data_IF_822125721501
#
_entry.id   IF_822125721501
#
_cell.length_a   1.000
_cell.length_b   1.000
_cell.length_c   1.000
_cell.angle_alpha   90.00
_cell.angle_beta   90.00
_cell.angle_gamma   90.00
#
_symmetry.space_group_name_H-M   'P 1'
#
loop_
_entity.id
_entity.type
_entity.pdbx_description
1 polymer ?
#
# COMPACT_ATOMS: atom_id res chain seq x y z
N UNK A 1 11.14 12.32 -33.12
CA UNK A 1 11.42 12.13 -31.72
C UNK A 1 10.81 11.23 -31.10
N UNK A 2 11.06 9.69 -30.42
CA UNK A 2 10.46 9.49 -29.86
C UNK A 2 10.83 9.99 -28.24
N UNK A 3 9.63 9.58 -27.90
CA UNK A 3 9.60 10.39 -26.29
C UNK A 3 10.23 8.68 -25.18
N UNK A 4 11.12 9.02 -24.15
CA UNK A 4 11.34 8.44 -23.57
C UNK A 4 10.12 7.16 -22.75
N UNK A 5 10.38 6.08 -22.40
CA UNK A 5 9.46 5.83 -21.59
C UNK A 5 9.43 5.84 -20.39
N UNK A 6 8.57 6.10 -20.08
CA UNK A 6 8.92 6.23 -18.01
C UNK A 6 8.46 5.01 -17.24
N UNK A 7 8.55 5.29 -15.93
CA UNK A 7 7.70 3.98 -15.23
C UNK A 7 6.44 3.39 -15.09
N UNK A 8 5.73 4.92 -15.22
CA UNK A 8 4.13 4.16 -15.63
C UNK A 8 3.55 4.06 -17.38
N UNK A 9 4.63 3.84 -18.76
CA UNK A 9 4.67 2.91 -19.51
C UNK A 9 4.29 1.69 -19.50
N UNK A 10 5.16 0.81 -18.23
CA UNK A 10 5.08 -0.36 -18.41
C UNK A 10 4.17 -1.14 -17.44
N UNK A 11 2.89 -0.97 -17.27
CA UNK A 11 1.78 -1.90 -16.68
C UNK A 11 2.41 -3.34 -17.34
N UNK A 12 2.58 -4.41 -16.27
CA UNK A 12 2.65 -5.66 -16.30
C UNK A 12 1.62 -6.30 -15.44
N UNK A 13 0.76 -6.45 -16.10
CA UNK A 13 -0.78 -7.24 -15.93
C UNK A 13 -0.84 -8.27 -15.04
N UNK A 14 0.26 -9.13 -15.45
CA UNK A 14 0.12 -10.66 -14.68
C UNK A 14 1.15 -9.85 -13.28
N UNK A 15 1.72 -9.41 -13.01
CA UNK A 15 2.19 -8.70 -12.25
C UNK A 15 1.73 -8.17 -11.63
N UNK A 16 0.37 -7.22 -11.55
CA UNK A 16 -0.63 -6.38 -11.04
C UNK A 16 -1.59 -7.56 -9.98
N UNK A 17 -1.49 -8.51 -11.06
CA UNK A 17 -2.85 -9.68 -10.48
C UNK A 17 -2.29 -10.44 -9.65
N UNK A 18 -0.81 -10.88 -9.43
CA UNK A 18 -0.42 -11.68 -8.91
C UNK A 18 -0.19 -10.87 -7.32
N UNK A 19 0.25 -9.60 -7.19
CA UNK A 19 0.05 -8.39 -6.53
C UNK A 19 -1.06 -8.72 -5.13
N UNK A 20 -2.66 -8.54 -6.41
CA UNK A 20 -3.69 -8.76 -5.76
C UNK A 20 -4.02 -9.75 -5.25
N UNK A 21 -3.76 -11.41 -5.95
CA UNK A 21 -3.94 -12.01 -5.21
C UNK A 21 -3.20 -12.78 -4.02
N UNK A 22 -2.01 -12.19 -3.88
CA UNK A 22 -1.68 -11.82 -2.81
C UNK A 22 -1.59 -11.57 -1.63
N UNK A 23 -2.32 -9.98 -2.01
CA UNK A 23 -2.53 -9.07 -0.80
C UNK A 23 -4.12 -9.82 -0.27
N UNK A 24 -4.80 -10.34 -1.30
CA UNK A 24 -6.01 -10.97 -0.37
C UNK A 24 -6.09 -12.39 0.38
N UNK A 25 -4.98 -12.93 -0.07
CA UNK A 25 -4.45 -14.22 0.80
C UNK A 25 -4.04 -13.54 1.90
N UNK A 26 -3.22 -12.29 2.42
CA UNK A 26 -2.12 -11.58 3.43
C UNK A 26 -3.88 -11.35 4.31
N UNK A 27 -4.50 -10.72 3.27
CA UNK A 27 -6.13 -10.69 4.44
C UNK A 27 -6.80 -11.26 5.07
N UNK A 28 -7.04 -12.20 4.08
CA UNK A 28 -7.47 -13.75 4.54
C UNK A 28 -7.08 -14.49 6.27
N UNK A 29 -5.36 -14.33 5.66
CA UNK A 29 -4.90 -14.69 7.13
C UNK A 29 -4.30 -13.99 8.56
N UNK A 30 -5.00 -12.66 8.19
CA UNK A 30 -5.54 -12.03 9.09
C UNK A 30 -4.23 -10.56 8.77
N UNK A 31 -3.44 -10.56 8.49
CA UNK A 31 -2.47 -9.59 8.11
C UNK A 31 -2.92 -8.31 7.45
N UNK A 32 -2.54 -7.33 8.29
CA UNK A 32 -2.79 -6.59 8.05
C UNK A 32 -2.93 -5.29 8.71
N UNK A 33 -3.21 -3.91 8.98
CA UNK A 33 -3.40 -3.55 10.30
C UNK A 33 -5.32 -2.45 9.21
N UNK A 34 -6.43 -2.47 10.25
CA UNK A 34 -7.51 -1.94 10.21
C UNK A 34 -7.26 -0.30 9.47
N UNK A 35 -8.07 -0.14 8.73
CA UNK A 35 -8.19 0.81 7.82
C UNK A 35 -8.56 2.39 8.80
N UNK A 36 -9.47 1.97 9.98
CA UNK A 36 -9.22 3.20 10.80
C UNK A 36 -8.27 3.51 11.84
N UNK A 37 -7.33 2.64 11.97
CA UNK A 37 -6.20 3.22 12.74
C UNK A 37 -5.03 3.05 11.73
N UNK A 38 -5.07 2.92 10.52
CA UNK A 38 -4.20 4.10 9.72
C UNK A 38 -4.82 5.22 9.47
N UNK A 39 -5.87 5.33 9.78
CA UNK A 39 -6.42 6.42 9.38
C UNK A 39 -6.35 7.68 10.30
N UNK A 40 -6.30 7.25 11.45
CA UNK A 40 -5.92 7.79 12.91
C UNK A 40 -4.26 8.18 12.71
N UNK A 41 -3.69 7.16 12.28
CA UNK A 41 -2.14 7.37 12.74
C UNK A 41 -1.63 8.30 11.15
N UNK A 42 -2.38 8.35 9.98
CA UNK A 42 -1.80 9.36 9.02
C UNK A 42 -2.42 10.81 9.46
N UNK A 43 -3.83 11.38 10.05
CA UNK A 43 -4.00 12.41 10.65
C UNK A 43 -2.99 12.91 11.89
N UNK A 44 -2.55 11.78 12.46
CA UNK A 44 -1.68 12.11 13.52
C UNK A 44 -0.06 12.37 12.69
N UNK A 45 0.05 12.03 11.94
CA UNK A 45 1.71 12.42 11.08
C UNK A 45 1.21 13.51 10.51
N UNK A 46 0.42 14.18 10.10
CA UNK A 46 0.10 15.13 9.02
C UNK A 46 0.24 16.27 9.92
N UNK A 47 0.12 16.32 11.47
CA UNK A 47 -0.24 17.17 12.55
C UNK A 47 1.27 17.42 12.98
N UNK A 48 2.03 16.27 13.04
CA UNK A 48 3.56 16.56 13.28
C UNK A 48 3.28 15.29 14.80
N UNK A 49 2.60 14.76 15.01
CA UNK A 49 2.37 14.16 16.37
C UNK A 49 3.05 12.63 16.31
N UNK A 50 3.28 11.85 15.45
CA UNK A 50 3.70 11.01 15.63
C UNK A 50 4.30 9.69 14.04
N UNK A 51 4.95 9.81 14.04
CA UNK A 51 5.99 9.47 13.05
C UNK A 51 5.94 8.01 12.93
N UNK A 52 5.90 7.19 13.56
CA UNK A 52 6.07 5.88 13.79
C UNK A 52 4.23 5.07 13.50
N UNK A 53 4.20 4.77 12.02
CA UNK A 53 3.05 3.57 11.81
C UNK A 53 2.36 2.71 12.96
N UNK A 54 1.20 2.12 13.23
CA UNK A 54 0.82 1.25 14.16
C UNK A 54 1.83 -0.42 13.97
N UNK A 55 1.90 -1.26 14.59
CA UNK A 55 1.69 -2.34 14.65
C UNK A 55 1.26 -3.41 13.71
N UNK A 56 1.92 -3.98 13.38
CA UNK A 56 1.00 -5.33 12.50
C UNK A 56 0.10 -6.07 13.67
N UNK A 57 -1.02 -6.49 13.38
CA UNK A 57 -2.05 -7.33 14.69
C UNK A 57 -1.15 -8.73 13.85
#
# INVERSE_FOLDING_TARGET
MAQPKTIFDETDEALEAAAITQARTEIAAGKGIPHEVVGEWLRRLARGESSTPPPLD
#
